data_IF_493740545861
#
_entry.id   IF_493740545861
#
_cell.length_a   1.000
_cell.length_b   1.000
_cell.length_c   1.000
_cell.angle_alpha   90.00
_cell.angle_beta   90.00
_cell.angle_gamma   90.00
#
_symmetry.space_group_name_H-M   'P 1'
#
loop_
_entity.id
_entity.type
_entity.pdbx_description
1 polymer ?
#
# COMPACT_ATOMS: atom_id res chain seq x y z
N UNK A 1 51.93 -18.38 -51.20
CA UNK A 1 51.89 -18.64 -50.39
C UNK A 1 51.27 -17.09 -49.58
N UNK A 2 49.70 -17.54 -49.42
CA UNK A 2 48.66 -16.46 -48.47
C UNK A 2 48.44 -16.73 -47.78
N UNK A 3 48.74 -16.36 -46.16
CA UNK A 3 48.41 -16.67 -45.23
C UNK A 3 46.63 -16.77 -44.43
N UNK A 4 46.36 -18.14 -44.85
CA UNK A 4 45.59 -18.59 -44.15
C UNK A 4 44.95 -18.20 -42.78
N UNK A 5 45.83 -17.88 -42.29
CA UNK A 5 46.11 -17.19 -40.72
C UNK A 5 45.34 -15.82 -40.51
N UNK A 6 45.06 -15.39 -41.88
CA UNK A 6 44.55 -14.17 -41.79
C UNK A 6 43.34 -13.79 -41.30
N UNK A 7 42.76 -14.49 -42.30
CA UNK A 7 41.11 -14.79 -41.57
C UNK A 7 40.34 -15.26 -41.03
N UNK A 8 41.21 -16.29 -39.87
CA UNK A 8 40.64 -16.79 -38.91
C UNK A 8 40.25 -15.37 -38.23
N UNK A 9 41.18 -14.73 -38.46
CA UNK A 9 41.81 -14.12 -37.08
C UNK A 9 40.85 -12.36 -37.17
N UNK A 10 40.35 -12.05 -38.64
CA UNK A 10 39.54 -11.03 -38.95
C UNK A 10 37.71 -11.50 -38.36
N UNK A 11 37.58 -12.96 -38.81
CA UNK A 11 36.20 -13.47 -37.91
C UNK A 11 35.98 -13.76 -36.66
N UNK A 12 37.53 -13.89 -36.22
CA UNK A 12 37.02 -14.03 -34.33
C UNK A 12 37.06 -12.82 -33.88
N UNK A 13 37.68 -11.41 -34.96
CA UNK A 13 37.10 -10.11 -34.27
C UNK A 13 35.56 -9.24 -34.54
N UNK A 14 35.11 -9.98 -35.70
CA UNK A 14 33.77 -9.92 -36.40
C UNK A 14 33.13 -10.28 -35.00
N UNK A 15 33.20 -11.99 -34.79
CA UNK A 15 32.08 -12.24 -34.02
C UNK A 15 32.18 -11.73 -32.75
N UNK A 16 33.32 -11.51 -32.27
CA UNK A 16 33.29 -10.90 -30.78
C UNK A 16 32.88 -9.66 -30.82
N UNK A 17 32.81 -8.66 -31.66
CA UNK A 17 32.16 -7.80 -31.67
C UNK A 17 30.69 -7.92 -31.98
N UNK A 18 30.00 -8.92 -32.82
CA UNK A 18 28.32 -9.08 -32.60
C UNK A 18 27.93 -9.62 -31.53
N UNK A 19 28.81 -10.41 -30.72
CA UNK A 19 28.61 -11.05 -29.34
C UNK A 19 28.59 -9.78 -28.16
N UNK A 20 29.15 -8.89 -28.78
CA UNK A 20 29.52 -7.74 -27.77
C UNK A 20 28.60 -6.95 -28.29
N UNK A 21 27.76 -6.49 -29.03
CA UNK A 21 26.20 -5.89 -29.38
C UNK A 21 25.07 -6.72 -29.02
N UNK A 22 25.20 -7.64 -28.86
CA UNK A 22 23.59 -8.11 -28.35
C UNK A 22 24.21 -8.09 -26.60
N UNK A 23 25.21 -7.94 -26.12
CA UNK A 23 25.12 -7.82 -24.66
C UNK A 23 24.79 -6.64 -23.95
N UNK A 24 24.68 -5.82 -24.48
CA UNK A 24 24.36 -4.45 -24.09
C UNK A 24 22.68 -4.03 -24.58
N UNK A 25 21.96 -4.76 -24.46
CA UNK A 25 20.59 -4.83 -23.94
C UNK A 25 20.65 -5.09 -22.07
N UNK A 26 20.51 -4.30 -21.47
CA UNK A 26 19.93 -4.40 -19.82
C UNK A 26 18.99 -5.15 -20.00
N UNK A 27 18.02 -5.63 -18.96
CA UNK A 27 16.53 -6.31 -19.19
C UNK A 27 15.90 -5.21 -19.35
N UNK A 28 15.79 -4.71 -20.74
CA UNK A 28 14.12 -4.09 -20.80
C UNK A 28 13.46 -4.91 -19.94
N UNK A 29 12.82 -4.45 -18.86
CA UNK A 29 11.72 -5.15 -18.34
C UNK A 29 10.53 -5.29 -19.44
N UNK A 30 9.92 -5.98 -19.97
CA UNK A 30 9.28 -5.67 -21.40
C UNK A 30 7.85 -6.09 -20.02
N UNK A 31 7.49 -4.03 -20.59
CA UNK A 31 6.02 -4.21 -19.92
C UNK A 31 4.94 -4.97 -19.81
N UNK A 32 4.14 -4.90 -19.40
CA UNK A 32 3.09 -6.17 -20.36
C UNK A 32 1.89 -5.12 -20.63
N UNK A 33 1.37 -5.36 -21.34
CA UNK A 33 0.13 -4.78 -21.85
C UNK A 33 -1.20 -4.68 -20.86
N UNK A 34 -2.02 -4.41 -20.47
CA UNK A 34 -2.99 -4.69 -19.49
C UNK A 34 -4.02 -5.61 -19.32
N UNK A 35 -3.95 -5.56 -21.16
CA UNK A 35 -4.98 -6.87 -21.04
C UNK A 35 -4.08 -7.83 -20.98
N UNK A 36 -2.74 -8.35 -21.25
CA UNK A 36 -1.84 -9.73 -21.41
C UNK A 36 -2.07 -9.52 -19.84
N UNK A 37 -1.45 -8.73 -18.83
CA UNK A 37 -1.36 -9.06 -17.15
C UNK A 37 -2.82 -9.19 -16.84
N UNK A 38 -4.40 -8.78 -17.34
CA UNK A 38 -5.39 -9.37 -16.89
C UNK A 38 -5.38 -10.98 -16.93
N UNK A 39 -4.97 -11.25 -18.31
CA UNK A 39 -5.42 -12.87 -18.96
C UNK A 39 -4.19 -13.60 -17.83
N UNK A 40 -2.86 -13.27 -17.39
CA UNK A 40 -1.78 -13.64 -16.65
C UNK A 40 -2.93 -13.83 -15.16
N UNK A 41 -3.23 -13.13 -14.62
CA UNK A 41 -3.48 -12.70 -13.49
C UNK A 41 -5.24 -14.00 -13.19
N UNK A 42 -5.64 -13.92 -14.32
CA UNK A 42 -6.66 -14.82 -14.63
C UNK A 42 -6.69 -16.40 -14.52
N UNK A 43 -5.44 -16.68 -14.90
CA UNK A 43 -4.98 -18.01 -15.06
C UNK A 43 -4.48 -18.48 -13.40
N UNK A 44 -3.81 -17.60 -12.65
CA UNK A 44 -3.62 -17.37 -10.81
C UNK A 44 -4.53 -17.30 -10.22
N UNK A 45 -5.23 -18.61 -9.86
CA UNK A 45 -6.45 -18.56 -8.59
C UNK A 45 -6.52 -17.52 -7.57
N UNK A 46 -5.72 -16.83 -6.62
CA UNK A 46 -5.48 -16.29 -5.81
C UNK A 46 -5.30 -15.32 -6.30
N UNK A 47 -4.88 -14.80 -7.88
CA UNK A 47 -5.08 -13.00 -8.65
C UNK A 47 -6.12 -12.77 -9.04
N UNK A 48 -7.00 -14.04 -9.38
CA UNK A 48 -8.33 -14.02 -10.11
C UNK A 48 -9.44 -14.04 -9.10
N UNK A 49 -8.88 -14.12 -7.89
CA UNK A 49 -9.70 -13.63 -6.55
C UNK A 49 -9.80 -12.18 -6.27
N UNK A 50 -8.60 -12.40 -6.48
CA UNK A 50 -8.55 -10.97 -5.74
C UNK A 50 -8.55 -9.72 -6.64
N UNK A 51 -8.53 -10.16 -8.14
CA UNK A 51 -9.00 -8.89 -8.85
C UNK A 51 -10.86 -9.02 -9.03
N UNK A 52 -11.41 -9.86 -8.49
CA UNK A 52 -12.85 -9.80 -8.90
C UNK A 52 -13.30 -9.23 -7.64
N UNK A 53 -12.35 -9.33 -6.33
CA UNK A 53 -13.39 -8.13 -5.34
C UNK A 53 -12.36 -6.76 -5.39
N UNK A 54 -11.59 -6.69 -5.99
CA UNK A 54 -11.20 -5.44 -6.69
C UNK A 54 -12.16 -4.82 -7.77
N UNK A 55 -12.62 -5.31 -8.42
CA UNK A 55 -13.96 -4.90 -9.30
C UNK A 55 -15.23 -4.29 -8.48
N UNK A 56 -15.34 -5.36 -7.00
CA UNK A 56 -16.70 -4.73 -6.67
C UNK A 56 -15.74 -3.52 -5.62
N UNK A 57 -15.07 -3.84 -4.82
CA UNK A 57 -15.12 -2.85 -3.60
C UNK A 57 -14.70 -1.05 -4.63
N UNK A 58 -14.13 -1.32 -5.66
CA UNK A 58 -13.85 0.08 -6.72
C UNK A 58 -15.18 0.64 -6.96
N UNK A 59 -15.44 -0.10 -7.07
CA UNK A 59 -17.18 0.30 -8.58
C UNK A 59 -17.20 1.65 -8.17
N UNK A 60 -17.52 2.31 -7.27
CA UNK A 60 -17.87 4.05 -6.90
C UNK A 60 -16.68 4.89 -7.43
N UNK A 61 -15.39 4.40 -7.66
CA UNK A 61 -14.16 4.91 -8.22
C UNK A 61 -13.89 4.67 -9.23
N UNK A 62 -13.91 3.17 -9.42
CA UNK A 62 -14.11 2.77 -11.27
C UNK A 62 -15.44 3.25 -12.40
N UNK A 63 -16.60 4.08 -12.07
CA UNK A 63 -17.41 4.53 -12.16
C UNK A 63 -17.62 6.07 -12.60
N UNK A 64 -16.39 6.61 -11.34
CA UNK A 64 -16.12 7.65 -11.47
C UNK A 64 -17.60 8.37 -10.71
N UNK A 65 -17.95 8.07 -9.34
CA UNK A 65 -19.09 8.60 -8.56
C UNK A 65 -18.61 8.89 -7.31
N UNK A 66 -17.34 8.67 -6.88
CA UNK A 66 -16.42 9.48 -6.29
C UNK A 66 -14.88 9.85 -6.32
N UNK A 67 -14.17 10.78 -5.91
CA UNK A 67 -12.81 10.95 -5.82
C UNK A 67 -12.04 10.67 -5.08
N UNK A 68 -12.91 10.27 -4.04
CA UNK A 68 -12.16 10.04 -2.68
C UNK A 68 -12.50 8.42 -2.80
N UNK A 69 -11.13 7.86 -2.38
CA UNK A 69 -11.03 6.04 -2.36
C UNK A 69 -11.44 6.32 -1.06
N UNK A 70 -12.94 4.93 -1.15
CA UNK A 70 -13.29 3.94 0.20
C UNK A 70 -12.01 3.33 0.66
N UNK A 71 -12.13 2.94 1.85
CA UNK A 71 -11.38 2.22 2.52
C UNK A 71 -11.02 0.66 2.07
N UNK A 72 -12.59 -0.06 2.04
CA UNK A 72 -12.53 -1.06 1.48
C UNK A 72 -12.05 -1.70 -0.32
N UNK A 73 -11.97 -0.45 -1.15
CA UNK A 73 -11.04 -0.52 -2.38
C UNK A 73 -9.64 -0.52 -1.99
N UNK A 74 -9.08 0.32 -0.93
CA UNK A 74 -7.88 0.28 -1.17
C UNK A 74 -7.46 -1.05 -0.52
N UNK A 75 -7.86 -1.82 0.60
CA UNK A 75 -7.60 -3.01 0.73
C UNK A 75 -7.37 -4.05 -0.35
N UNK A 76 -8.76 -4.14 -0.69
CA UNK A 76 -8.87 -4.68 -2.06
C UNK A 76 -7.32 -4.77 -2.77
N UNK A 77 -6.81 -3.54 -3.39
CA UNK A 77 -6.37 -3.36 -4.23
C UNK A 77 -4.34 -3.69 -3.31
N UNK A 78 -4.49 -3.94 -2.32
CA UNK A 78 -3.45 -3.78 -1.22
C UNK A 78 -3.24 -5.54 -1.33
N UNK A 79 -4.63 -6.48 -1.26
CA UNK A 79 -4.59 -7.82 -1.45
C UNK A 79 -4.38 -8.25 -2.74
N UNK A 80 -4.82 -7.50 -3.75
CA UNK A 80 -4.25 -7.42 -5.06
C UNK A 80 -3.18 -7.41 -5.32
N UNK A 81 -2.03 -6.73 -4.95
CA UNK A 81 -0.57 -6.44 -5.63
C UNK A 81 -0.04 -7.23 -4.84
N UNK A 82 -0.52 -8.10 -3.40
CA UNK A 82 0.54 -9.29 -2.48
C UNK A 82 0.16 -10.88 -3.27
N UNK A 83 -0.37 -10.96 -4.23
CA UNK A 83 -0.26 -11.54 -5.31
C UNK A 83 0.30 -12.02 -6.89
N UNK A 84 0.88 -13.05 -6.93
CA UNK A 84 2.56 -13.07 -7.72
C UNK A 84 1.76 -12.18 -9.31
N UNK A 85 1.54 -12.22 -9.64
CA UNK A 85 0.94 -11.40 -10.83
C UNK A 85 -0.12 -9.74 -10.83
N UNK A 86 -0.87 -9.83 -9.66
CA UNK A 86 -1.17 -9.07 -9.36
C UNK A 86 -0.39 -7.43 -9.40
N UNK A 87 1.05 -7.18 -9.17
CA UNK A 87 1.92 -6.13 -9.49
C UNK A 87 1.79 -5.58 -10.98
N UNK A 88 1.36 -6.59 -11.66
CA UNK A 88 1.79 -5.97 -12.87
C UNK A 88 0.62 -5.34 -13.42
N UNK A 89 -0.30 -5.37 -13.01
CA UNK A 89 -1.81 -4.92 -13.78
C UNK A 89 -1.31 -2.96 -12.92
N UNK A 90 -0.99 -3.04 -12.04
CA UNK A 90 -0.60 -1.33 -12.02
C UNK A 90 0.43 -1.26 -12.56
N UNK A 91 1.28 -2.28 -13.39
CA UNK A 91 2.76 -1.49 -13.98
C UNK A 91 2.33 -1.46 -15.41
N UNK A 92 1.39 -1.98 -15.79
CA UNK A 92 1.31 -2.31 -17.27
C UNK A 92 0.62 -1.39 -18.17
N UNK A 93 1.07 -0.99 -19.54
CA UNK A 93 0.86 -0.39 -20.65
C UNK A 93 -0.31 -0.73 -21.23
N UNK A 94 -1.22 0.80 -21.39
CA UNK A 94 -2.57 0.36 -22.51
C UNK A 94 -2.35 0.66 -23.38
N UNK A 95 -1.14 0.99 -24.24
CA UNK A 95 -1.07 1.23 -25.35
C UNK A 95 -1.94 2.52 -25.60
N UNK A 96 -3.03 2.59 -26.37
CA UNK A 96 -4.11 3.03 -27.09
C UNK A 96 -5.67 3.02 -26.55
N UNK A 97 -5.84 2.36 -25.93
CA UNK A 97 -6.77 1.82 -25.27
C UNK A 97 -6.75 2.66 -23.70
N UNK A 98 -8.17 4.09 -24.37
CA UNK A 98 -8.72 5.18 -23.56
C UNK A 98 -9.32 4.57 -22.29
N UNK A 99 -9.96 3.34 -22.49
CA UNK A 99 -10.76 2.18 -21.45
C UNK A 99 -9.73 2.33 -20.03
N UNK A 100 -8.75 1.45 -20.34
CA UNK A 100 -7.80 1.38 -19.69
C UNK A 100 -6.91 2.07 -19.02
N UNK A 101 -6.96 3.75 -19.96
CA UNK A 101 -5.96 4.99 -19.43
C UNK A 101 -6.68 5.54 -18.28
N UNK A 102 -8.10 5.42 -18.59
CA UNK A 102 -9.48 5.93 -17.51
C UNK A 102 -9.26 5.61 -16.05
N UNK A 103 -9.28 4.16 -16.39
CA UNK A 103 -9.74 3.33 -15.38
C UNK A 103 -8.13 3.58 -14.47
N UNK A 104 -7.15 3.72 -14.73
CA UNK A 104 -5.77 3.47 -14.47
C UNK A 104 -5.52 5.45 -13.27
N UNK A 105 -6.17 6.05 -14.33
CA UNK A 105 -6.52 7.23 -13.56
C UNK A 105 -7.21 7.81 -12.55
N UNK A 106 -8.51 6.78 -12.86
CA UNK A 106 -9.93 6.58 -11.48
C UNK A 106 -9.01 6.03 -10.10
N UNK A 107 -8.52 4.81 -11.04
CA UNK A 107 -7.81 4.64 -9.66
C UNK A 107 -6.71 4.89 -8.93
N UNK A 108 -6.24 5.71 -9.30
CA UNK A 108 -4.84 6.57 -9.33
C UNK A 108 -4.93 7.35 -7.00
N UNK A 109 -5.52 7.56 -6.91
CA UNK A 109 -6.01 8.16 -5.58
C UNK A 109 -6.22 6.93 -4.56
N UNK A 110 -5.88 5.65 -5.30
CA UNK A 110 -6.33 4.09 -4.41
C UNK A 110 -5.23 3.48 -4.21
N UNK A 111 -4.61 3.46 -5.38
CA UNK A 111 -3.06 3.18 -5.25
C UNK A 111 -2.15 3.67 -4.38
N UNK A 112 -1.62 2.88 -3.26
CA UNK A 112 -0.47 3.36 -2.61
C UNK A 112 0.74 3.66 -3.45
N UNK A 113 0.89 5.28 -3.35
CA UNK A 113 2.30 5.75 -3.96
C UNK A 113 3.68 5.47 -3.11
N UNK A 114 3.76 4.11 -3.86
CA UNK A 114 5.31 3.31 -3.28
C UNK A 114 6.30 4.17 -3.96
N UNK A 115 7.32 4.79 -2.82
CA UNK A 115 8.36 5.47 -2.73
C UNK A 115 8.72 6.28 -4.12
N UNK A 116 8.80 7.34 -3.67
CA UNK A 116 9.68 8.26 -4.27
C UNK A 116 10.10 8.47 -6.17
N UNK A 117 8.82 8.38 -6.47
CA UNK A 117 8.35 8.60 -8.18
C UNK A 117 9.25 10.00 -8.68
N UNK A 118 8.78 11.49 -7.86
CA UNK A 118 8.67 12.30 -8.01
C UNK A 118 10.18 12.95 -7.21
N UNK A 119 11.08 12.50 -6.49
CA UNK A 119 11.80 12.94 -5.66
C UNK A 119 11.44 13.24 -3.76
N UNK A 120 9.86 13.45 -3.80
CA UNK A 120 9.47 13.45 -2.75
C UNK A 120 9.20 12.46 -1.48
N UNK A 121 9.54 12.40 -0.34
CA UNK A 121 10.17 11.40 0.51
C UNK A 121 8.50 10.68 0.95
N UNK A 122 8.57 9.47 0.76
CA UNK A 122 7.47 8.56 1.16
C UNK A 122 7.09 8.48 2.75
N UNK A 123 6.23 8.98 3.57
CA UNK A 123 6.02 9.00 5.21
C UNK A 123 6.55 7.15 5.43
N UNK A 124 6.61 6.24 4.59
CA UNK A 124 7.10 4.86 5.02
C UNK A 124 8.86 5.01 5.81
N UNK A 125 9.34 5.73 4.34
CA UNK A 125 10.74 5.70 4.67
C UNK A 125 11.16 6.81 6.20
N UNK A 126 10.43 8.25 5.72
CA UNK A 126 10.62 9.09 7.31
C UNK A 126 10.19 8.32 8.56
N UNK A 127 9.58 7.47 8.58
CA UNK A 127 9.02 6.80 9.53
C UNK A 127 10.36 5.46 9.99
N UNK A 128 10.46 4.57 8.77
CA UNK A 128 12.03 4.16 9.27
C UNK A 128 13.22 4.78 9.85
N UNK A 129 13.20 5.82 9.15
CA UNK A 129 14.22 7.07 9.36
C UNK A 129 14.00 7.90 11.03
N UNK A 130 12.50 8.02 11.35
CA UNK A 130 12.50 7.94 12.90
C UNK A 130 12.86 7.28 13.82
N UNK A 131 12.29 6.04 13.43
CA UNK A 131 12.87 4.67 14.41
C UNK A 131 14.46 4.56 14.49
N UNK A 132 15.13 4.92 13.73
CA UNK A 132 16.26 4.34 13.66
C UNK A 132 17.30 5.83 14.69
N UNK A 133 16.51 6.69 15.10
CA UNK A 133 16.66 7.89 15.58
C UNK A 133 16.07 7.47 16.91
N UNK A 134 16.85 7.72 18.29
CA UNK A 134 16.15 7.67 19.50
C UNK A 134 15.59 8.36 19.73
N UNK A 135 15.69 9.80 20.14
CA UNK A 135 15.13 10.89 20.04
C UNK A 135 14.01 11.02 19.45
N UNK A 136 13.78 10.72 18.36
CA UNK A 136 12.79 10.64 17.06
C UNK A 136 11.69 9.68 17.51
N UNK A 137 12.24 8.26 17.87
CA UNK A 137 11.92 7.32 18.13
C UNK A 137 10.73 7.15 19.52
N UNK A 138 11.60 7.84 20.59
CA UNK A 138 10.91 8.11 21.74
C UNK A 138 9.40 9.44 21.72
N UNK A 139 9.92 10.06 20.73
CA UNK A 139 8.71 11.23 20.65
C UNK A 139 7.47 10.60 19.95
N UNK A 140 8.08 9.55 19.21
CA UNK A 140 6.88 9.05 17.76
C UNK A 140 6.02 8.18 18.99
N UNK A 141 6.47 7.25 20.17
CA UNK A 141 6.15 6.67 21.10
C UNK A 141 5.43 7.46 21.58
N UNK A 142 5.36 8.71 21.86
CA UNK A 142 4.87 9.65 22.85
C UNK A 142 3.26 10.30 21.98
N UNK A 143 3.46 10.08 21.01
CA UNK A 143 2.61 10.71 19.83
C UNK A 143 1.75 10.01 19.57
N UNK A 144 2.00 8.71 19.78
CA UNK A 144 1.03 7.24 19.30
C UNK A 144 0.29 7.06 21.08
N UNK A 145 1.00 7.21 21.80
CA UNK A 145 -0.16 7.31 22.91
C UNK A 145 -0.91 8.40 23.22
N UNK A 146 -0.54 9.75 23.04
CA UNK A 146 -1.34 10.83 23.62
C UNK A 146 -2.27 11.44 22.08
N UNK A 147 -2.45 11.14 21.15
CA UNK A 147 -2.63 11.27 20.01
C UNK A 147 -4.08 10.33 19.63
N UNK A 148 -4.26 9.57 20.56
CA UNK A 148 -5.11 8.83 19.95
C UNK A 148 -6.71 9.08 19.13
N UNK A 149 -7.04 9.63 20.29
CA UNK A 149 -8.25 10.86 19.87
C UNK A 149 -8.42 11.72 18.56
N UNK A 150 -7.01 12.14 18.43
CA UNK A 150 -6.83 13.17 16.92
C UNK A 150 -6.56 11.88 16.18
N UNK A 151 -6.63 10.88 16.00
CA UNK A 151 -6.04 9.83 14.77
C UNK A 151 -7.74 9.22 14.62
N UNK A 152 -8.33 9.17 15.48
CA UNK A 152 -10.47 9.09 15.28
C UNK A 152 -10.62 10.17 14.80
N UNK A 153 -10.39 11.38 14.85
CA UNK A 153 -10.96 12.75 14.20
C UNK A 153 -11.70 13.06 15.23
N UNK A 154 -11.64 12.64 16.96
CA UNK A 154 -12.82 13.74 17.69
C UNK A 154 -12.11 14.99 18.02
N UNK A 155 -10.98 15.10 18.50
CA UNK A 155 -10.44 16.36 19.00
C UNK A 155 -8.77 16.41 19.38
N UNK A 156 -8.08 17.36 19.01
CA UNK A 156 -6.67 17.82 19.85
C UNK A 156 -6.72 18.21 20.99
N UNK A 157 -6.61 17.41 21.78
CA UNK A 157 -6.38 17.88 23.03
C UNK A 157 -4.88 18.37 23.25
N UNK A 158 -4.94 19.02 24.69
CA UNK A 158 -3.94 19.80 24.81
C UNK A 158 -2.49 18.75 24.62
N UNK A 159 -2.21 18.21 25.46
CA UNK A 159 -1.31 17.13 25.77
C UNK A 159 -1.19 16.23 24.48
N UNK A 160 -2.00 16.21 23.30
CA UNK A 160 -1.41 16.16 22.01
C UNK A 160 -0.74 16.94 21.01
N UNK A 161 -1.13 18.56 21.38
CA UNK A 161 -0.85 19.37 20.97
C UNK A 161 0.75 19.31 21.31
N UNK A 162 0.94 19.32 22.75
CA UNK A 162 2.06 19.93 23.18
C UNK A 162 3.43 18.90 22.94
N UNK A 163 2.61 17.45 22.91
CA UNK A 163 3.71 16.25 21.85
C UNK A 163 3.78 16.64 20.54
N UNK A 164 2.95 16.92 19.18
CA UNK A 164 2.95 17.37 18.50
C UNK A 164 4.02 18.74 17.98
N UNK A 165 3.97 19.88 18.65
CA UNK A 165 5.08 20.94 19.19
C UNK A 165 6.16 20.33 19.67
N UNK A 166 6.62 19.24 20.72
CA UNK A 166 7.82 18.97 21.18
C UNK A 166 8.62 17.33 19.32
N UNK A 167 7.52 17.11 19.20
CA UNK A 167 8.04 16.93 18.24
C UNK A 167 8.08 17.53 16.33
N UNK A 168 7.76 18.26 16.00
CA UNK A 168 8.49 19.19 15.43
C UNK A 168 9.80 19.98 16.04
N UNK A 169 10.29 19.96 16.70
CA UNK A 169 11.76 20.52 17.11
C UNK A 169 12.41 19.22 16.79
N UNK A 170 12.21 18.04 16.54
CA UNK A 170 13.32 16.76 16.50
C UNK A 170 13.28 16.92 14.55
N UNK A 171 14.57 16.94 14.42
CA UNK A 171 14.90 16.75 12.80
C UNK A 171 13.81 15.74 12.12
N UNK A 172 14.18 14.50 12.49
CA UNK A 172 13.85 13.34 11.76
C UNK A 172 12.03 13.49 11.39
N UNK A 173 11.50 14.06 12.94
CA UNK A 173 10.25 14.25 12.68
C UNK A 173 9.81 15.06 12.04
N UNK A 174 9.86 16.24 11.60
CA UNK A 174 9.61 16.72 10.86
C UNK A 174 9.54 16.58 9.23
N UNK A 175 10.54 15.26 9.41
CA UNK A 175 9.96 14.40 7.97
C UNK A 175 8.81 13.76 7.74
N UNK A 176 8.61 13.12 8.88
CA UNK A 176 7.16 13.09 8.92
C UNK A 176 5.99 13.91 8.51
N UNK A 177 6.18 15.18 9.37
CA UNK A 177 5.30 16.18 8.65
C UNK A 177 5.72 16.49 7.36
N UNK A 178 6.36 16.11 6.37
CA UNK A 178 6.40 16.71 5.07
C UNK A 178 6.14 15.73 4.31
N UNK A 179 6.27 14.79 4.29
CA UNK A 179 6.25 13.45 3.86
C UNK A 179 5.15 12.80 3.13
N UNK A 180 5.25 12.25 1.72
CA UNK A 180 3.71 11.71 1.09
C UNK A 180 3.68 11.04 1.56
N UNK A 181 2.36 10.68 2.12
CA UNK A 181 1.43 9.40 2.47
C UNK A 181 1.56 8.02 1.38
N UNK A 182 2.64 6.86 1.87
CA UNK A 182 3.11 6.10 1.08
C UNK A 182 2.65 4.72 1.36
N UNK A 183 2.95 3.38 0.86
CA UNK A 183 2.49 2.10 1.24
C UNK A 183 0.93 2.23 2.04
N UNK A 184 1.22 0.19 2.75
CA UNK A 184 0.08 -0.08 2.94
C UNK A 184 -0.93 1.04 4.19
N UNK A 185 -0.12 1.45 4.83
CA UNK A 185 -0.51 2.64 5.78
C UNK A 185 -1.03 3.54 5.00
N UNK A 186 -0.98 3.64 3.96
CA UNK A 186 -1.89 4.93 3.73
C UNK A 186 -2.86 6.19 3.59
N UNK A 187 -4.05 4.82 3.91
CA UNK A 187 -5.16 5.55 3.91
C UNK A 187 -5.50 6.32 5.46
N UNK A 188 -4.63 5.56 6.92
CA UNK A 188 -4.64 5.61 7.96
C UNK A 188 -3.85 7.38 7.70
N UNK A 189 -2.22 7.13 7.35
CA UNK A 189 -1.87 8.36 7.36
C UNK A 189 -2.68 9.53 6.65
N UNK A 190 -3.16 9.46 5.31
CA UNK A 190 -3.69 10.71 4.86
C UNK A 190 -4.93 11.32 5.93
N UNK A 191 -6.03 9.95 6.38
CA UNK A 191 -6.78 10.91 7.67
C UNK A 191 -6.20 11.11 9.13
N UNK A 192 -4.97 10.52 9.46
CA UNK A 192 -4.49 11.47 10.29
C UNK A 192 -4.03 12.73 10.12
N UNK A 193 -3.18 13.17 8.46
CA UNK A 193 -2.93 14.49 8.31
C UNK A 193 -4.26 15.25 8.37
N UNK A 194 -5.23 15.27 7.83
CA UNK A 194 -6.35 15.87 7.42
C UNK A 194 -7.07 16.12 8.91
N UNK A 195 -6.84 15.13 9.75
CA UNK A 195 -7.18 15.39 11.29
C UNK A 195 -6.62 16.14 11.90
N UNK A 196 -5.25 16.04 11.71
CA UNK A 196 -4.29 17.28 12.53
C UNK A 196 -4.44 18.28 12.16
N UNK A 197 -4.69 18.47 10.96
CA UNK A 197 -4.66 20.12 9.53
C UNK A 197 -6.35 20.95 10.51
N UNK A 198 -7.22 20.02 10.53
CA UNK A 198 -8.62 20.04 10.59
C UNK A 198 -8.81 20.62 12.12
N UNK A 199 -8.31 19.55 13.19
CA UNK A 199 -8.72 19.71 14.75
C UNK A 199 -6.93 20.56 15.35
N UNK A 200 -6.35 20.45 14.90
CA UNK A 200 -5.17 21.30 15.78
C UNK A 200 -5.03 22.41 15.35
N UNK A 201 -5.07 22.71 14.27
CA UNK A 201 -4.44 23.73 13.51
C UNK A 201 -5.62 25.12 12.84
N UNK A 202 -6.77 24.41 12.52
CA UNK A 202 -8.32 25.52 11.93
C UNK A 202 -8.87 25.76 13.32
N UNK A 203 -8.13 26.57 14.31
CA UNK A 203 -8.37 27.37 15.60
C UNK A 203 -7.68 28.60 15.99
N UNK A 204 -6.46 28.46 15.66
CA UNK A 204 -5.70 29.50 15.72
C UNK A 204 -6.24 30.86 16.15
N UNK A 205 -7.42 31.43 16.10
CA UNK A 205 -7.80 32.63 16.25
C UNK A 205 -8.20 32.72 17.82
N UNK A 206 -8.36 31.70 18.24
CA UNK A 206 -8.59 32.03 19.27
C UNK A 206 -7.49 31.45 20.61
N UNK A 207 -6.40 31.98 20.73
CA UNK A 207 -5.88 32.09 21.99
C UNK A 207 -6.41 33.53 23.07
N UNK A 208 -6.68 32.76 23.91
CA UNK A 208 -6.10 33.56 25.45
C UNK A 208 -7.36 34.11 25.58
N UNK A 209 -8.12 33.91 26.81
CA UNK A 209 -8.97 34.81 27.54
C UNK A 209 -9.71 33.60 29.20
N UNK A 210 -9.23 33.21 30.03
CA UNK A 210 -8.56 33.70 31.58
C UNK A 210 -9.93 32.41 31.83
N UNK A 211 -9.46 31.67 33.33
CA UNK A 211 -9.95 31.59 34.70
C UNK A 211 -11.42 32.35 34.76
N UNK A 212 -12.50 32.14 35.18
CA UNK A 212 -13.61 32.45 35.45
C UNK A 212 -14.46 31.18 36.42
N UNK A 213 -14.38 31.06 37.25
CA UNK A 213 -15.73 30.08 38.28
C UNK A 213 -16.53 31.36 38.06
N UNK A 214 -18.28 30.63 38.19
CA UNK A 214 -19.20 31.52 38.95
C UNK A 214 -20.17 30.49 38.76
N UNK A 215 -20.96 29.89 39.89
CA UNK A 215 -21.82 28.97 40.08
C UNK A 215 -23.38 30.02 39.57
N UNK A 216 -23.96 29.13 39.08
CA UNK A 216 -25.64 28.67 39.50
C UNK A 216 -26.69 30.14 38.78
N UNK A 217 -28.26 29.61 38.81
CA UNK A 217 -28.99 28.37 39.40
C UNK A 217 -29.92 28.23 38.39
N UNK A 218 -30.62 27.00 38.49
CA UNK A 218 -31.85 26.31 37.73
C UNK A 218 -32.78 27.06 37.10
N UNK A 219 -33.78 26.47 36.01
CA UNK A 219 -34.68 27.04 35.90
C UNK A 219 -35.38 25.88 35.09
N UNK A 220 -36.46 24.83 35.85
CA UNK A 220 -37.58 24.59 35.36
C UNK A 220 -37.90 23.54 34.02
N UNK A 221 -38.38 22.44 34.04
CA UNK A 221 -39.71 21.96 33.34
C UNK A 221 -40.15 21.80 31.87
N UNK A 222 -39.85 20.84 30.74
CA UNK A 222 -41.12 19.89 30.43
C UNK A 222 -40.82 18.85 30.10
N UNK A 223 -41.50 18.16 30.64
CA UNK A 223 -41.86 16.43 30.39
C UNK A 223 -42.74 16.13 29.04
N UNK A 224 -42.34 15.54 27.87
CA UNK A 224 -42.71 15.20 27.01
C UNK A 224 -43.09 13.69 26.56
N UNK A 225 -43.60 12.71 27.11
CA UNK A 225 -44.05 11.46 26.62
C UNK A 225 -44.30 11.76 24.83
N UNK A 226 -43.97 10.46 24.45
CA UNK A 226 -44.58 10.59 23.03
C UNK A 226 -44.75 9.11 22.68
N UNK A 227 -45.74 7.77 23.50
CA UNK A 227 -45.11 6.22 22.95
C UNK A 227 -45.92 6.08 21.92
N UNK A 228 -45.40 5.38 21.24
CA UNK A 228 -45.91 4.28 20.05
C UNK A 228 -44.89 3.58 19.87
N UNK A 229 -45.26 2.03 19.78
CA UNK A 229 -44.95 0.91 19.70
C UNK A 229 -44.82 0.52 18.35
N UNK A 230 -44.25 -0.23 17.55
CA UNK A 230 -43.95 -1.32 16.31
C UNK A 230 -43.02 -1.60 16.93
N UNK A 231 -42.19 -3.25 16.68
CA UNK A 231 -42.75 -4.44 17.18
C UNK A 231 -41.89 -5.35 16.48
N UNK A 232 -40.99 -6.21 17.09
CA UNK A 232 -41.00 -7.66 16.91
C UNK A 232 -39.54 -7.50 16.16
N UNK A 233 -38.44 -8.09 16.69
CA UNK A 233 -37.64 -9.58 15.90
C UNK A 233 -36.82 -9.96 17.10
N UNK A 234 -36.32 -10.93 16.99
CA UNK A 234 -36.07 -11.95 17.97
C UNK A 234 -34.24 -11.88 18.04
N UNK A 235 -34.00 -11.83 19.38
CA UNK A 235 -32.52 -11.94 19.72
C UNK A 235 -31.88 -13.61 19.57
N UNK A 236 -31.44 -13.84 18.58
CA UNK A 236 -30.97 -15.20 18.15
C UNK A 236 -30.10 -15.69 18.91
N UNK A 237 -29.48 -15.78 19.46
CA UNK A 237 -28.58 -16.89 20.07
C UNK A 237 -27.43 -17.12 19.27
N UNK A 238 -26.57 -16.53 19.42
CA UNK A 238 -25.49 -17.07 18.62
C UNK A 238 -24.72 -18.17 19.15
N UNK A 239 -24.68 -19.17 18.76
CA UNK A 239 -24.33 -20.88 19.37
C UNK A 239 -22.96 -20.48 18.55
N UNK A 240 -21.86 -20.09 19.32
CA UNK A 240 -19.78 -20.51 18.70
C UNK A 240 -20.23 -22.21 18.53
N UNK A 241 -19.14 -22.62 17.29
CA UNK A 241 -19.01 -23.69 16.58
C UNK A 241 -17.31 -23.76 17.31
N UNK A 242 -17.37 -24.60 17.85
CA UNK A 242 -16.08 -25.26 18.18
C UNK A 242 -15.07 -26.04 17.01
N UNK A 243 -14.54 -24.90 16.17
CA UNK A 243 -14.37 -26.40 14.78
C UNK A 243 -12.80 -26.69 16.02
N UNK A 244 -12.68 -28.15 15.02
CA UNK A 244 -11.25 -29.00 15.50
C UNK A 244 -10.10 -27.91 14.85
N UNK A 245 -8.91 -28.48 15.98
CA UNK A 245 -7.68 -28.10 15.57
C UNK A 245 -7.13 -29.43 14.63
N UNK A 246 -7.38 -29.31 13.39
CA UNK A 246 -6.21 -30.22 12.59
C UNK A 246 -5.11 -29.76 11.96
N UNK A 247 -3.89 -29.97 12.36
CA UNK A 247 -2.20 -29.20 11.77
C UNK A 247 -2.04 -30.13 11.09
N UNK A 248 -2.25 -29.61 9.85
CA UNK A 248 -1.54 -30.80 8.27
C UNK A 248 -0.28 -29.67 7.48
N UNK A 249 0.85 -30.31 8.01
CA UNK A 249 2.15 -29.25 7.72
C UNK A 249 2.40 -29.75 5.75
N UNK A 250 2.76 -28.82 4.99
CA UNK A 250 3.17 -29.16 3.95
C UNK A 250 4.53 -29.39 3.68
N UNK A 251 5.01 -31.09 3.48
CA UNK A 251 6.08 -31.38 2.77
C UNK A 251 6.84 -30.50 2.05
N UNK A 252 8.02 -29.94 1.76
CA UNK A 252 8.62 -29.63 1.32
C UNK A 252 9.30 -30.67 -0.05
N UNK A 253 9.26 -30.63 -1.27
CA UNK A 253 9.86 -31.64 -2.28
C UNK A 253 11.88 -31.01 -1.70
N UNK A 254 12.04 -32.48 -1.99
CA UNK A 254 13.35 -32.77 -2.04
C UNK A 254 14.22 -32.59 -3.26
N UNK A 255 15.04 -31.56 -3.14
CA UNK A 255 15.83 -30.71 -4.33
C UNK A 255 16.91 -31.70 -4.91
N UNK A 256 16.74 -33.08 -5.14
CA UNK A 256 17.28 -34.34 -5.78
C UNK A 256 16.87 -35.29 -7.14
N UNK A 257 16.51 -34.28 -7.87
CA UNK A 257 15.83 -34.92 -9.20
C UNK A 257 16.27 -34.93 -10.41
N UNK A 258 17.80 -33.48 -10.39
CA UNK A 258 18.19 -32.79 -11.85
C UNK A 258 19.27 -33.04 -11.85
N UNK A 259 19.94 -33.93 -11.00
CA UNK A 259 21.42 -34.59 -10.89
C UNK A 259 21.75 -36.18 -12.33
N UNK A 260 20.22 -36.31 -12.39
CA UNK A 260 19.88 -37.53 -13.29
C UNK A 260 20.50 -37.41 -15.09
N UNK A 261 19.44 -36.75 -15.54
CA UNK A 261 19.08 -36.06 -16.75
C UNK A 261 20.43 -35.39 -17.13
N UNK A 262 21.60 -34.73 -16.88
CA UNK A 262 22.85 -34.19 -17.17
C UNK A 262 23.88 -35.84 -17.26
N UNK A 263 23.94 -36.15 -17.03
CA UNK A 263 24.80 -37.45 -16.76
C UNK A 263 24.59 -38.24 -18.11
N UNK A 264 23.28 -38.58 -18.19
CA UNK A 264 22.77 -39.39 -19.75
C UNK A 264 22.85 -38.43 -21.05
N UNK A 265 22.89 -36.94 -21.10
CA UNK A 265 23.58 -36.60 -22.06
C UNK A 265 24.37 -36.57 -22.77
N UNK A 266 25.81 -36.24 -21.77
CA UNK A 266 27.51 -36.58 -21.85
C UNK A 266 27.74 -37.88 -21.91
N UNK A 267 27.19 -38.90 -21.86
CA UNK A 267 27.23 -40.07 -22.79
C UNK A 267 26.95 -40.62 -23.84
N UNK A 268 25.84 -40.19 -24.14
CA UNK A 268 25.56 -39.82 -25.82
C UNK A 268 26.10 -38.72 -26.72
N UNK A 269 26.78 -37.95 -26.12
CA UNK A 269 27.38 -37.11 -27.07
C UNK A 269 29.17 -37.71 -27.25
N UNK A 270 29.31 -38.81 -26.65
CA UNK A 270 30.71 -39.52 -26.95
C UNK A 270 30.92 -40.68 -27.66
N UNK A 271 29.87 -40.93 -28.12
CA UNK A 271 30.00 -42.43 -28.89
C UNK A 271 29.86 -41.82 -30.45
#
# INVERSE_FOLDING_TARGET
MASLAGLIRNWGLLLACLLGFLNNSGPVLARWICWQAIMQCQVEPECSYAYNQYLQACRSVLYQETRRCPSHCISALIHLNDTQTGPMLESCDCVQDEICKSTKRAIEPCLPRTRNRDGVMGCTEARQQCERDPQCHNSMRRYLHNCGKLFNGVKCTDQCREVIESMLSIPKALLLKECVCDGADRPICEAVKDNMARLCFSGAEHSSGSSGWDMEPDDEYQDYYDTQSIGGDAGGQFRNPSGPKDSCSPRAPSALTLTVSMFLLLLVSRS
#
